data_IF_877514776229
#
_entry.id   IF_877514776229
#
_cell.length_a   1.000
_cell.length_b   1.000
_cell.length_c   1.000
_cell.angle_alpha   90.00
_cell.angle_beta   90.00
_cell.angle_gamma   90.00
#
_symmetry.space_group_name_H-M   'P 1'
#
loop_
_entity.id
_entity.type
_entity.pdbx_description
1 polymer ?
#
# COMPACT_ATOMS: atom_id res chain seq x y z
N UNK A 1 20.87 2.99 73.64
CA UNK A 1 20.91 2.01 72.55
C UNK A 1 20.63 2.48 71.35
N UNK A 2 21.70 2.82 70.17
CA UNK A 2 21.08 3.84 69.43
C UNK A 2 21.01 2.87 67.73
N UNK A 3 19.91 2.68 67.31
CA UNK A 3 19.68 1.84 65.98
C UNK A 3 19.97 2.39 64.76
N UNK A 4 21.22 1.93 64.36
CA UNK A 4 21.81 2.58 63.05
C UNK A 4 20.53 1.88 61.80
N UNK A 5 20.17 3.13 61.50
CA UNK A 5 19.49 2.42 59.82
C UNK A 5 20.82 2.58 59.15
N UNK A 6 20.54 1.02 58.22
CA UNK A 6 21.63 0.45 57.46
C UNK A 6 20.87 1.51 55.73
N UNK A 7 21.62 2.09 55.20
CA UNK A 7 20.41 2.56 53.59
C UNK A 7 21.29 1.78 52.87
N UNK A 8 20.85 0.55 51.83
CA UNK A 8 21.28 0.03 51.22
C UNK A 8 20.99 0.88 49.69
N UNK A 9 21.89 1.22 49.27
CA UNK A 9 21.45 2.45 48.05
C UNK A 9 21.68 0.58 46.75
N UNK A 10 20.87 0.72 46.26
CA UNK A 10 20.94 -0.16 44.73
C UNK A 10 20.99 0.46 44.21
N UNK A 11 22.23 0.32 43.52
CA UNK A 11 22.78 0.91 41.82
C UNK A 11 21.83 0.24 41.04
N UNK A 12 20.84 0.08 39.81
CA UNK A 12 20.53 -0.05 39.15
C UNK A 12 21.49 0.63 38.15
N UNK A 13 22.13 -0.69 37.72
CA UNK A 13 22.93 -0.39 36.37
C UNK A 13 21.95 -0.40 35.02
N UNK A 14 21.86 0.49 34.46
CA UNK A 14 20.75 0.36 32.93
C UNK A 14 22.08 0.17 32.24
N UNK A 15 21.86 -0.87 31.73
CA UNK A 15 22.62 -1.57 30.43
C UNK A 15 22.26 -0.92 29.01
N UNK A 16 22.48 0.08 28.70
CA UNK A 16 22.60 0.80 27.38
C UNK A 16 23.00 -0.02 26.16
N UNK A 17 22.15 -1.10 25.56
CA UNK A 17 22.48 -1.81 25.17
C UNK A 17 22.43 -0.84 23.59
N UNK A 18 23.53 -0.11 22.91
CA UNK A 18 24.15 0.53 21.97
C UNK A 18 22.95 -0.42 20.74
N UNK A 19 22.27 -0.50 20.42
CA UNK A 19 21.95 -1.12 18.53
C UNK A 19 23.20 -0.67 18.06
N UNK A 20 24.36 -1.46 17.78
CA UNK A 20 25.54 -0.91 16.52
C UNK A 20 24.57 -0.83 15.23
N UNK A 21 24.59 -0.38 14.63
CA UNK A 21 23.76 0.14 13.15
C UNK A 21 24.68 -1.39 12.52
N UNK A 22 24.03 -1.81 11.74
CA UNK A 22 24.87 -2.91 10.86
C UNK A 22 25.35 -2.28 9.74
N UNK A 23 26.53 -2.43 9.38
CA UNK A 23 27.45 -1.99 7.85
C UNK A 23 26.86 -3.08 6.93
N UNK A 24 26.19 -2.12 6.11
CA UNK A 24 25.81 -2.99 5.11
C UNK A 24 27.01 -2.80 3.39
N UNK A 25 27.80 -3.42 3.15
CA UNK A 25 28.26 -3.34 1.72
C UNK A 25 27.22 -2.72 0.45
N UNK A 26 28.10 -2.51 -0.90
CA UNK A 26 27.66 -1.92 -1.40
C UNK A 26 27.59 -2.51 -2.65
N UNK A 27 27.51 -2.97 -3.49
CA UNK A 27 27.72 -3.09 -5.08
C UNK A 27 27.71 -1.29 -5.84
N UNK A 28 28.34 -1.64 -7.28
CA UNK A 28 28.49 -0.24 -8.37
C UNK A 28 28.31 -1.53 -9.66
N UNK A 29 27.80 -0.64 -10.45
CA UNK A 29 27.74 -1.67 -11.97
C UNK A 29 28.79 -0.68 -12.99
N UNK A 30 29.73 -1.11 -13.53
CA UNK A 30 30.46 -0.72 -14.41
C UNK A 30 29.80 0.01 -15.38
N UNK A 31 30.14 1.17 -15.87
CA UNK A 31 29.36 2.14 -16.93
C UNK A 31 28.07 2.66 -16.30
N UNK A 32 27.41 2.36 -14.80
CA UNK A 32 26.41 3.40 -14.76
C UNK A 32 26.63 4.82 -14.48
N UNK A 33 26.08 5.99 -14.99
CA UNK A 33 26.40 7.13 -15.31
C UNK A 33 25.85 7.86 -14.10
N UNK A 34 24.85 7.40 -13.14
CA UNK A 34 24.43 7.69 -12.00
C UNK A 34 25.11 7.71 -10.56
N UNK A 35 26.59 6.78 -11.06
CA UNK A 35 26.83 6.15 -10.10
C UNK A 35 26.40 5.49 -8.63
N UNK A 36 25.36 4.58 -9.24
CA UNK A 36 24.28 4.22 -7.97
C UNK A 36 25.42 2.80 -6.95
N UNK A 37 24.88 3.62 -5.69
CA UNK A 37 25.11 2.10 -4.78
C UNK A 37 24.12 1.01 -4.44
N UNK A 38 24.60 -0.21 -4.57
CA UNK A 38 23.22 -1.23 -4.62
C UNK A 38 23.76 -2.03 -3.22
N UNK A 39 23.04 -1.85 -2.12
CA UNK A 39 22.48 -2.43 -1.17
C UNK A 39 22.02 -3.53 -1.26
N UNK A 40 21.87 -4.64 -0.53
CA UNK A 40 21.02 -6.06 -0.44
C UNK A 40 20.90 -5.84 1.20
N UNK A 41 19.73 -5.82 1.50
CA UNK A 41 19.75 -6.23 2.75
C UNK A 41 19.12 -7.76 3.39
N UNK A 42 19.10 -7.87 4.66
CA UNK A 42 18.58 -9.44 4.91
C UNK A 42 17.61 -9.99 4.85
N UNK A 43 17.06 -9.26 4.29
CA UNK A 43 15.14 -9.98 4.01
C UNK A 43 15.18 -9.76 2.57
N UNK A 44 16.50 -9.61 1.52
CA UNK A 44 16.53 -9.02 0.17
C UNK A 44 16.24 -8.20 -0.81
N UNK A 45 15.88 -7.47 -0.07
CA UNK A 45 15.46 -5.81 -0.24
C UNK A 45 16.23 -5.50 -0.68
N UNK A 46 16.31 -5.16 -2.07
CA UNK A 46 17.62 -4.34 -3.02
C UNK A 46 17.45 -2.20 -2.48
N UNK A 47 17.99 -1.55 -2.32
CA UNK A 47 18.10 0.01 -2.06
C UNK A 47 19.05 0.29 -2.82
N UNK A 48 18.64 1.00 -3.80
CA UNK A 48 19.42 2.02 -4.83
C UNK A 48 19.46 3.20 -4.39
N UNK A 49 21.25 3.55 -3.79
CA UNK A 49 21.07 5.42 -3.54
C UNK A 49 22.13 5.86 -4.79
N UNK A 50 21.72 7.10 -5.47
CA UNK A 50 22.46 8.00 -6.15
C UNK A 50 22.09 9.36 -5.98
N UNK A 51 23.40 10.13 -5.67
CA UNK A 51 23.36 10.84 -5.48
C UNK A 51 23.50 12.34 -5.88
N UNK A 52 23.00 13.29 -5.98
CA UNK A 52 22.57 14.12 -7.00
C UNK A 52 22.88 15.53 -5.32
N UNK A 53 23.99 16.17 -5.61
CA UNK A 53 23.85 17.55 -4.41
C UNK A 53 23.47 18.75 -5.37
N UNK A 54 22.82 19.13 -6.33
CA UNK A 54 22.42 20.01 -6.86
C UNK A 54 20.82 20.49 -5.94
N UNK A 55 20.31 19.74 -5.50
CA UNK A 55 19.00 20.25 -4.68
C UNK A 55 19.12 19.34 -3.66
N UNK A 56 18.64 20.44 -2.34
CA UNK A 56 18.32 19.25 -0.73
C UNK A 56 16.92 18.64 -0.57
N UNK A 57 17.15 17.71 -1.88
CA UNK A 57 15.62 16.75 -2.10
C UNK A 57 16.20 15.38 -2.64
N UNK A 58 15.10 14.86 -1.97
CA UNK A 58 15.27 13.48 -2.97
C UNK A 58 14.00 12.66 -3.55
N UNK A 59 14.24 12.23 -4.50
CA UNK A 59 13.18 11.74 -5.12
C UNK A 59 13.15 10.48 -4.68
N UNK A 60 12.33 9.74 -4.06
CA UNK A 60 11.91 8.17 -3.71
C UNK A 60 11.38 6.99 -4.42
N UNK A 61 11.93 6.10 -4.47
CA UNK A 61 10.67 5.24 -5.37
C UNK A 61 10.82 3.75 -4.53
N UNK A 62 9.67 3.54 -4.40
CA UNK A 62 9.21 2.16 -3.31
C UNK A 62 8.66 0.93 -4.98
N UNK A 63 9.43 0.24 -5.45
CA UNK A 63 9.05 -0.03 -6.14
C UNK A 63 9.01 -1.94 -5.82
N UNK A 64 7.63 -2.72 -6.11
CA UNK A 64 7.45 -3.57 -5.65
C UNK A 64 6.92 -4.78 -7.18
N UNK A 65 7.61 -5.55 -7.01
CA UNK A 65 7.94 -6.68 -8.15
C UNK A 65 6.81 -7.13 -8.35
N UNK A 66 5.32 -6.65 -8.27
CA UNK A 66 4.17 -6.94 -8.59
C UNK A 66 3.23 -6.39 -9.46
N UNK A 67 2.54 -6.71 -10.34
CA UNK A 67 1.87 -5.75 -11.34
C UNK A 67 0.46 -6.39 -11.44
N UNK A 68 -0.31 -6.24 -12.69
CA UNK A 68 -0.92 -6.99 -13.32
C UNK A 68 -1.46 -7.92 -13.64
N UNK A 69 0.03 -8.82 -14.65
CA UNK A 69 -0.10 -10.19 -14.79
C UNK A 69 0.17 -11.15 -13.65
N UNK A 70 0.38 -10.89 -12.05
CA UNK A 70 0.57 -11.17 -11.06
C UNK A 70 -1.02 -11.38 -10.58
N UNK A 71 -2.24 -10.81 -10.73
CA UNK A 71 -3.51 -10.98 -10.30
C UNK A 71 -4.17 -12.26 -10.87
N UNK A 72 -5.10 -13.12 -9.75
CA UNK A 72 -5.77 -13.84 -10.38
C UNK A 72 -6.63 -13.89 -10.90
N UNK A 73 -6.51 -14.82 -12.03
CA UNK A 73 -7.37 -15.17 -13.43
C UNK A 73 -8.94 -14.47 -12.89
N UNK A 74 -9.55 -14.84 -11.94
CA UNK A 74 -10.78 -14.76 -11.72
C UNK A 74 -10.84 -13.60 -10.68
N UNK A 75 -9.92 -12.44 -10.72
CA UNK A 75 -10.05 -11.27 -9.99
C UNK A 75 -8.94 -10.52 -10.29
N UNK A 76 -8.92 -10.22 -11.68
CA UNK A 76 -8.04 -9.03 -12.09
C UNK A 76 -8.40 -8.00 -11.61
N UNK A 77 -6.80 -6.49 -11.78
CA UNK A 77 -7.45 -5.50 -11.33
C UNK A 77 -6.75 -5.15 -9.93
N UNK A 78 -6.91 -6.13 -8.98
CA UNK A 78 -6.30 -6.43 -7.76
C UNK A 78 -4.86 -5.48 -7.53
N UNK A 79 -4.03 -5.51 -8.30
CA UNK A 79 -2.47 -4.82 -8.25
C UNK A 79 -2.63 -3.01 -8.18
N UNK A 80 -4.13 -2.98 -8.84
CA UNK A 80 -4.16 -1.37 -9.11
C UNK A 80 -4.84 -0.85 -7.75
N UNK A 81 -6.58 -2.04 -7.82
CA UNK A 81 -7.12 -1.20 -6.55
C UNK A 81 -6.21 -1.35 -5.05
N UNK A 82 -5.31 -2.37 -5.01
CA UNK A 82 -4.30 -2.28 -3.69
C UNK A 82 -3.29 -1.28 -3.79
N UNK A 83 -3.07 -0.69 -5.29
CA UNK A 83 -2.14 0.24 -4.75
C UNK A 83 -3.22 1.60 -3.99
N UNK A 84 -4.42 1.52 -4.44
CA UNK A 84 -5.18 3.04 -3.51
C UNK A 84 -5.37 2.42 -2.54
N UNK A 85 -5.38 1.49 -2.04
CA UNK A 85 -5.73 0.97 -0.37
C UNK A 85 -4.27 1.23 0.43
N UNK A 86 -3.27 1.60 -0.35
CA UNK A 86 -2.24 1.71 0.66
C UNK A 86 -2.13 3.50 0.79
N UNK A 87 -2.86 3.92 0.26
CA UNK A 87 -2.89 5.31 0.74
C UNK A 87 -4.03 5.41 2.34
N UNK A 88 -4.95 4.67 2.13
CA UNK A 88 -6.08 4.66 3.11
C UNK A 88 -5.36 4.49 4.66
N UNK A 89 -3.93 4.26 4.74
CA UNK A 89 -3.51 4.37 6.13
C UNK A 89 -3.00 3.05 6.63
N UNK A 90 -2.79 2.70 7.98
CA UNK A 90 -2.53 1.44 8.81
C UNK A 90 -3.27 1.67 9.81
N UNK A 91 -2.89 0.60 10.96
CA UNK A 91 -3.38 0.48 12.62
C UNK A 91 -3.16 1.67 13.22
N UNK A 92 -1.74 2.17 12.82
CA UNK A 92 -1.52 3.73 13.69
C UNK A 92 -2.36 4.59 13.44
N UNK A 93 -2.40 5.31 12.40
CA UNK A 93 -2.88 6.37 11.43
C UNK A 93 -4.05 6.24 10.17
N UNK A 94 -4.30 7.01 9.99
CA UNK A 94 -5.94 6.97 9.07
C UNK A 94 -7.37 6.55 10.08
N UNK A 95 -6.89 6.25 10.96
CA UNK A 95 -8.14 6.44 12.14
C UNK A 95 -8.02 6.65 13.56
N UNK A 96 -8.75 7.24 13.81
CA UNK A 96 -9.37 7.94 15.05
C UNK A 96 -8.94 6.61 16.50
N UNK A 97 -9.61 5.52 16.37
CA UNK A 97 -9.53 4.31 17.33
C UNK A 97 -9.85 3.00 16.99
N UNK A 98 -8.56 2.55 15.96
CA UNK A 98 -7.92 1.21 15.18
C UNK A 98 -8.91 0.00 16.14
N UNK A 99 -9.08 0.15 17.48
CA UNK A 99 -9.47 -1.23 18.04
C UNK A 99 -10.91 -1.09 18.02
N UNK A 100 -11.78 -0.07 17.73
CA UNK A 100 -13.05 -0.12 17.73
C UNK A 100 -13.62 -0.25 15.92
N UNK A 101 -12.61 0.57 15.25
CA UNK A 101 -12.96 -0.16 13.67
C UNK A 101 -12.56 -1.22 13.60
N UNK A 102 -11.70 -1.85 13.61
CA UNK A 102 -10.84 -2.90 13.16
C UNK A 102 -12.28 -4.37 13.42
N UNK A 103 -13.48 -4.48 14.16
CA UNK A 103 -14.77 -5.58 14.19
C UNK A 103 -15.02 -4.81 13.02
N UNK A 104 -15.44 -3.65 12.76
CA UNK A 104 -16.57 -3.54 11.78
C UNK A 104 -15.63 -3.92 10.58
N UNK A 105 -14.36 -3.22 10.00
CA UNK A 105 -13.65 -3.75 8.92
C UNK A 105 -13.19 -5.09 8.53
N UNK A 106 -13.44 -6.48 9.88
CA UNK A 106 -13.55 -7.55 9.86
C UNK A 106 -15.47 -8.46 9.48
N UNK A 107 -15.66 -7.54 9.69
CA UNK A 107 -17.26 -7.82 9.35
C UNK A 107 -17.62 -7.04 8.03
N UNK A 108 -17.32 -6.34 7.63
CA UNK A 108 -16.95 -5.90 5.99
C UNK A 108 -16.81 -7.11 5.20
N UNK A 109 -15.21 -7.52 5.31
CA UNK A 109 -14.56 -8.10 4.55
C UNK A 109 -15.79 -9.21 4.95
N UNK A 110 -16.58 -10.12 5.30
CA UNK A 110 -17.36 -11.40 5.34
C UNK A 110 -18.25 -11.12 5.41
N UNK A 111 -18.84 -9.84 4.77
CA UNK A 111 -20.32 -9.90 4.13
C UNK A 111 -19.96 -9.54 2.94
N UNK A 112 -18.55 -9.30 2.16
CA UNK A 112 -17.85 -9.06 0.85
C UNK A 112 -17.75 -9.81 0.64
N UNK A 113 -17.39 -11.44 1.37
CA UNK A 113 -17.59 -12.81 1.05
C UNK A 113 -19.06 -13.46 0.78
N UNK A 114 -19.74 -13.07 1.28
CA UNK A 114 -21.23 -13.60 0.97
C UNK A 114 -21.60 -13.18 0.26
N UNK A 115 -21.24 -11.84 -0.08
CA UNK A 115 -22.00 -10.96 -1.14
C UNK A 115 -21.75 -11.74 -2.26
N UNK A 116 -20.42 -12.18 -2.93
CA UNK A 116 -19.62 -12.76 -3.71
C UNK A 116 -20.50 -14.13 -4.60
N UNK A 117 -20.98 -14.81 -3.22
CA UNK A 117 -21.40 -16.15 -3.59
C UNK A 117 -22.93 -16.36 -3.79
N UNK A 118 -23.58 -14.82 -3.84
CA UNK A 118 -25.04 -14.54 -3.88
C UNK A 118 -25.14 -14.31 -5.45
N UNK A 119 -25.79 -15.00 -6.78
CA UNK A 119 -26.01 -14.81 -7.80
C UNK A 119 -27.60 -13.81 -8.16
N UNK A 120 -28.41 -13.98 -7.04
CA UNK A 120 -30.03 -13.31 -7.33
C UNK A 120 -29.69 -11.86 -7.13
N UNK A 121 -30.22 -10.88 -8.14
CA UNK A 121 -29.98 -9.36 -7.75
C UNK A 121 -30.34 -8.77 -6.92
N UNK A 122 -31.89 -9.37 -5.95
CA UNK A 122 -32.60 -8.42 -5.17
C UNK A 122 -32.20 -8.95 -3.95
N UNK A 123 -31.34 -10.27 -3.64
CA UNK A 123 -30.66 -10.68 -2.53
C UNK A 123 -29.27 -10.29 -2.56
N UNK A 124 -28.77 -9.42 -3.94
CA UNK A 124 -27.08 -9.18 -4.18
C UNK A 124 -27.40 -7.37 -3.79
N UNK A 125 -28.49 -7.32 -3.66
CA UNK A 125 -28.72 -5.69 -3.48
C UNK A 125 -29.16 -5.47 -1.77
N UNK A 126 -30.12 -6.36 -1.47
CA UNK A 126 -29.85 -6.21 0.08
C UNK A 126 -28.58 -6.57 0.70
N UNK A 127 -27.96 -7.61 0.60
CA UNK A 127 -26.29 -7.77 1.11
C UNK A 127 -25.57 -6.46 0.58
N UNK A 128 -25.41 -5.63 -0.32
CA UNK A 128 -24.78 -4.76 -0.81
C UNK A 128 -24.81 -3.39 0.26
N UNK A 129 -26.48 -3.33 0.51
CA UNK A 129 -27.28 -2.43 1.59
C UNK A 129 -26.83 -2.66 3.27
N UNK A 130 -26.58 -3.94 3.05
CA UNK A 130 -26.10 -4.67 4.70
C UNK A 130 -24.22 -4.02 4.75
N UNK A 131 -23.27 -4.27 3.75
CA UNK A 131 -22.32 -3.69 3.47
C UNK A 131 -22.38 -2.08 3.69
N UNK A 132 -23.20 -1.59 2.89
CA UNK A 132 -23.02 0.51 3.58
C UNK A 132 -23.43 0.39 4.71
N UNK A 133 -24.33 -0.07 4.81
CA UNK A 133 -24.48 0.36 6.76
C UNK A 133 -23.46 0.15 7.48
N UNK A 134 -22.92 -1.35 7.54
CA UNK A 134 -21.73 -0.87 8.55
C UNK A 134 -20.29 -0.04 8.12
N UNK A 135 -20.26 -0.12 6.43
CA UNK A 135 -18.96 0.82 6.39
C UNK A 135 -19.36 1.91 6.48
N UNK A 136 -20.49 2.50 6.34
CA UNK A 136 -20.62 4.22 7.22
C UNK A 136 -20.55 4.09 8.53
N UNK A 137 -20.45 3.07 9.23
CA UNK A 137 -20.27 2.92 10.64
C UNK A 137 -18.67 2.82 11.35
N UNK A 138 -17.94 2.23 10.30
CA UNK A 138 -16.52 2.12 10.37
C UNK A 138 -15.72 3.60 9.80
N UNK A 139 -16.69 3.93 8.84
CA UNK A 139 -16.11 5.53 8.76
C UNK A 139 -16.07 6.54 9.72
N UNK A 140 -16.57 6.29 10.64
CA UNK A 140 -16.89 7.18 11.56
C UNK A 140 -15.46 6.85 12.32
N UNK A 141 -15.12 6.28 12.55
CA UNK A 141 -13.10 6.08 12.51
C UNK A 141 -12.02 6.49 11.96
N UNK A 142 -12.48 6.61 10.92
CA UNK A 142 -11.66 7.12 9.42
C UNK A 142 -11.51 8.59 9.44
N UNK A 143 -9.89 8.86 9.30
CA UNK A 143 -9.62 10.09 9.45
C UNK A 143 -8.65 10.12 8.22
N UNK A 144 -9.71 10.76 7.10
CA UNK A 144 -9.56 10.94 5.80
C UNK A 144 -8.27 11.79 5.31
N UNK A 145 -7.39 11.14 4.17
CA UNK A 145 -6.25 11.44 3.85
C UNK A 145 -5.30 12.16 4.89
N UNK A 146 -5.13 11.23 5.82
CA UNK A 146 -4.08 11.22 7.25
C UNK A 146 -2.91 11.13 6.92
N UNK A 147 -2.51 10.15 5.52
CA UNK A 147 -1.33 10.00 4.89
C UNK A 147 -0.78 11.09 4.31
N UNK A 148 -1.73 11.52 3.74
CA UNK A 148 -0.76 12.94 2.90
C UNK A 148 -0.51 13.87 3.36
N UNK A 149 -1.34 14.52 4.65
CA UNK A 149 -1.04 15.01 5.95
C UNK A 149 0.14 15.31 6.65
N UNK A 150 0.46 13.81 6.85
CA UNK A 150 1.82 12.77 7.57
C UNK A 150 2.68 13.39 6.15
N UNK A 151 2.92 13.47 5.18
CA UNK A 151 3.70 13.45 4.35
C UNK A 151 3.64 15.01 3.90
N UNK A 152 2.88 15.71 3.99
CA UNK A 152 3.05 17.08 3.86
C UNK A 152 3.70 17.76 5.25
N UNK A 153 3.31 17.48 6.15
CA UNK A 153 4.14 17.66 7.36
C UNK A 153 5.87 17.38 7.24
N UNK A 154 6.27 16.65 6.74
CA UNK A 154 7.45 16.34 6.37
C UNK A 154 8.35 17.36 5.21
N UNK A 155 7.12 17.65 5.07
CA UNK A 155 7.45 18.79 3.31
C UNK A 155 7.68 17.58 2.28
N UNK A 156 7.10 16.66 2.15
CA UNK A 156 7.12 16.32 0.82
C UNK A 156 6.23 16.64 -0.32
N UNK A 157 6.21 16.45 -1.68
CA UNK A 157 5.64 17.24 -2.70
C UNK A 157 6.16 15.60 -3.71
N UNK A 158 4.82 15.53 -4.53
CA UNK A 158 4.73 14.71 -5.57
C UNK A 158 4.09 13.23 -4.91
N UNK A 159 3.62 13.18 -4.13
CA UNK A 159 2.64 11.73 -3.41
C UNK A 159 2.16 11.12 -4.46
N UNK A 160 2.70 10.61 -4.73
CA UNK A 160 1.55 9.45 -5.81
C UNK A 160 1.95 7.78 -6.22
N UNK A 161 1.39 6.90 -6.92
CA UNK A 161 1.65 5.97 -7.31
C UNK A 161 1.35 5.41 -8.86
N UNK A 162 2.31 3.87 -9.28
CA UNK A 162 1.15 3.83 -10.29
C UNK A 162 1.51 1.89 -10.21
N UNK A 163 0.59 1.56 -11.27
CA UNK A 163 0.67 0.12 -11.48
C UNK A 163 0.66 0.18 -12.72
N UNK A 164 1.51 -1.00 -13.43
CA UNK A 164 2.19 -1.54 -14.49
C UNK A 164 1.71 -2.96 -14.31
N UNK A 165 2.17 -4.20 -15.62
CA UNK A 165 1.80 -5.30 -15.84
C UNK A 165 2.86 -6.09 -14.65
N UNK A 166 4.06 -5.35 -14.43
CA UNK A 166 5.08 -5.96 -13.82
C UNK A 166 5.08 -5.06 -12.51
N UNK A 167 4.93 -4.01 -12.15
CA UNK A 167 5.47 -3.51 -11.12
C UNK A 167 4.50 -2.04 -10.40
N UNK A 168 4.34 -2.20 -9.20
CA UNK A 168 3.07 -1.29 -8.56
C UNK A 168 4.85 -0.46 -7.80
N UNK A 169 4.67 0.91 -8.17
CA UNK A 169 5.79 1.64 -7.37
C UNK A 169 5.30 3.27 -6.88
N UNK A 170 5.65 3.78 -5.78
CA UNK A 170 4.98 4.52 -4.84
C UNK A 170 6.08 4.91 -4.99
N UNK A 171 6.16 6.70 -5.26
CA UNK A 171 7.02 8.07 -4.94
C UNK A 171 6.76 9.08 -4.88
N UNK A 172 7.53 9.42 -3.83
CA UNK A 172 7.67 11.29 -3.34
C UNK A 172 8.90 11.52 -3.63
N UNK A 173 8.87 13.07 -3.61
CA UNK A 173 9.72 13.77 -3.16
C UNK A 173 10.02 14.58 -1.59
N UNK A 174 11.17 14.46 -0.87
CA UNK A 174 11.06 14.83 0.34
C UNK A 174 12.40 15.70 0.34
N UNK A 175 12.73 16.55 1.42
CA UNK A 175 13.68 17.07 1.92
C UNK A 175 14.54 15.66 2.34
N UNK A 176 16.16 16.45 2.20
CA UNK A 176 17.04 15.24 2.31
C UNK A 176 16.94 14.96 3.71
N UNK A 177 16.93 15.87 5.05
CA UNK A 177 16.82 15.94 6.20
C UNK A 177 15.41 15.22 6.95
N UNK A 178 14.56 14.79 5.94
CA UNK A 178 13.30 14.04 6.77
C UNK A 178 13.47 12.15 5.65
N UNK A 179 14.14 11.88 5.67
CA UNK A 179 14.64 10.34 5.26
C UNK A 179 14.08 9.96 6.77
N UNK A 180 14.49 9.79 7.48
CA UNK A 180 14.17 9.20 8.86
C UNK A 180 12.88 8.96 9.32
N UNK A 181 11.87 10.49 8.90
CA UNK A 181 10.44 10.33 9.40
C UNK A 181 9.84 9.98 8.05
N UNK A 182 10.44 10.13 6.86
CA UNK A 182 10.22 9.05 5.73
C UNK A 182 9.78 7.93 5.96
N UNK A 183 11.27 7.13 6.69
CA UNK A 183 10.98 5.95 6.29
C UNK A 183 9.83 5.12 8.20
N UNK A 184 9.65 5.67 8.72
CA UNK A 184 9.32 5.64 9.69
C UNK A 184 8.02 5.06 9.26
N UNK A 185 7.20 6.53 8.37
CA UNK A 185 5.96 6.29 8.05
C UNK A 185 5.97 5.23 7.00
N UNK A 186 6.69 5.20 5.98
CA UNK A 186 6.42 4.12 5.03
C UNK A 186 6.71 2.59 5.23
N UNK A 187 7.57 2.43 6.54
CA UNK A 187 7.84 1.29 6.85
C UNK A 187 6.40 0.96 7.41
N UNK A 188 5.99 1.57 8.57
CA UNK A 188 4.89 1.22 9.01
C UNK A 188 3.44 1.39 8.04
N UNK A 189 3.34 1.88 6.78
CA UNK A 189 2.08 1.75 5.65
C UNK A 189 2.76 0.27 5.43
N UNK A 190 3.73 0.05 4.81
CA UNK A 190 4.02 -1.48 4.17
C UNK A 190 3.91 -2.54 5.18
N UNK A 191 3.96 -2.45 6.64
CA UNK A 191 4.02 -3.51 8.04
C UNK A 191 2.56 -3.31 8.14
N UNK A 192 1.56 -2.27 8.22
CA UNK A 192 0.82 -2.31 9.08
C UNK A 192 -0.57 -1.82 8.08
N UNK A 193 -0.46 -2.03 6.63
CA UNK A 193 -1.59 -1.56 6.16
C UNK A 193 -2.96 -1.92 6.48
N UNK A 194 -3.66 -1.27 6.48
CA UNK A 194 -5.45 -1.42 6.72
C UNK A 194 -5.98 -1.63 5.20
N UNK A 195 -6.55 -2.55 5.51
CA UNK A 195 -7.74 -2.21 3.98
C UNK A 195 -8.97 -1.22 4.72
N UNK A 196 -8.89 -0.41 4.12
CA UNK A 196 -10.16 0.51 4.82
C UNK A 196 -11.00 1.66 3.46
N UNK A 197 -11.86 2.18 3.95
CA UNK A 197 -12.99 2.48 2.57
C UNK A 197 -12.54 1.70 1.42
N UNK A 198 -12.85 0.50 1.92
CA UNK A 198 -12.91 -0.44 0.48
C UNK A 198 -14.02 -0.52 -0.27
N UNK A 199 -14.99 -0.32 0.06
CA UNK A 199 -16.55 0.03 -0.70
C UNK A 199 -16.14 1.35 -1.62
N UNK A 200 -16.26 2.72 -1.11
CA UNK A 200 -15.77 4.15 -1.67
C UNK A 200 -14.65 3.77 -2.84
N UNK A 201 -13.42 3.08 -2.46
CA UNK A 201 -12.65 3.26 -3.06
C UNK A 201 -12.58 2.38 -4.20
N UNK A 202 -13.54 1.31 -4.23
CA UNK A 202 -13.98 0.33 -5.43
C UNK A 202 -14.77 1.41 -6.72
N UNK A 203 -15.70 2.20 -5.84
CA UNK A 203 -16.21 3.03 -6.69
C UNK A 203 -15.33 3.48 -7.65
N UNK A 204 -14.23 4.43 -7.05
CA UNK A 204 -13.50 5.16 -7.59
C UNK A 204 -13.00 4.78 -8.19
N UNK A 205 -12.32 3.52 -8.19
CA UNK A 205 -11.36 2.47 -9.20
C UNK A 205 -12.35 2.39 -10.49
N UNK A 206 -13.58 1.92 -10.15
CA UNK A 206 -14.47 1.44 -11.54
C UNK A 206 -14.95 2.53 -12.46
N UNK A 207 -14.74 4.00 -11.54
CA UNK A 207 -15.14 5.14 -12.05
C UNK A 207 -13.64 5.20 -13.40
N UNK A 208 -12.57 4.92 -12.94
CA UNK A 208 -11.13 5.11 -13.71
C UNK A 208 -11.71 4.24 -14.81
N UNK A 209 -11.91 2.84 -14.91
CA UNK A 209 -12.31 2.18 -15.75
C UNK A 209 -13.01 2.22 -16.78
N UNK A 210 -14.27 2.94 -16.16
CA UNK A 210 -15.17 3.30 -16.98
C UNK A 210 -14.52 4.77 -17.89
N UNK A 211 -13.64 5.38 -17.63
CA UNK A 211 -12.82 6.51 -18.33
C UNK A 211 -12.08 5.70 -19.36
N UNK A 212 -11.52 5.26 -18.77
CA UNK A 212 -10.36 4.13 -19.77
C UNK A 212 -11.24 3.31 -20.67
N UNK A 213 -12.40 2.82 -21.00
CA UNK A 213 -13.21 2.50 -21.95
C UNK A 213 -13.33 3.48 -23.03
N UNK A 214 -13.27 5.24 -22.28
CA UNK A 214 -13.99 6.02 -23.56
C UNK A 214 -12.59 6.60 -24.03
N UNK A 215 -11.21 6.02 -24.06
CA UNK A 215 -9.69 6.34 -24.47
C UNK A 215 -9.78 5.40 -25.69
N UNK A 216 -9.58 6.09 -26.86
CA UNK A 216 -9.08 5.02 -28.23
C UNK A 216 -7.70 4.82 -28.04
N UNK A 217 -7.10 5.24 -27.62
CA UNK A 217 -5.26 4.84 -27.21
C UNK A 217 -5.14 3.60 -26.04
N UNK A 218 -6.07 3.67 -25.20
CA UNK A 218 -6.51 2.38 -24.28
C UNK A 218 -7.06 1.20 -24.78
N UNK A 219 -8.09 1.44 -25.89
CA UNK A 219 -8.54 0.54 -26.39
C UNK A 219 -7.47 -0.23 -27.58
N UNK A 220 -6.83 0.47 -28.34
CA UNK A 220 -5.93 0.68 -29.03
C UNK A 220 -4.88 -0.52 -28.70
N UNK A 221 -4.06 0.27 -27.44
CA UNK A 221 -3.42 -0.67 -26.78
C UNK A 221 -3.46 -2.04 -25.86
N UNK A 222 -4.70 -2.20 -25.61
CA UNK A 222 -5.80 -3.64 -24.99
C UNK A 222 -5.60 -3.99 -26.00
N UNK A 223 -6.21 -4.25 -27.21
CA UNK A 223 -6.69 -5.31 -28.78
C UNK A 223 -5.16 -5.24 -28.97
N UNK A 224 -3.71 -4.49 -29.16
CA UNK A 224 -2.54 -5.20 -29.49
C UNK A 224 -2.22 -6.23 -28.46
N UNK A 225 -2.03 -5.57 -26.89
CA UNK A 225 -1.33 -6.72 -26.43
C UNK A 225 -2.21 -7.89 -26.42
N UNK A 226 -3.51 -8.10 -26.47
CA UNK A 226 -4.90 -9.54 -26.53
C UNK A 226 -4.05 -10.32 -27.74
N UNK A 227 -3.46 -9.44 -28.87
CA UNK A 227 -2.95 -10.16 -29.80
C UNK A 227 -1.74 -10.52 -30.22
N UNK A 228 -1.00 -10.07 -29.36
CA UNK A 228 0.43 -10.20 -29.00
C UNK A 228 0.58 -11.47 -28.42
N UNK A 229 0.06 -11.23 -27.45
CA UNK A 229 0.08 -11.51 -26.30
C UNK A 229 -1.45 -13.04 -25.94
N UNK A 230 -1.84 -13.72 -26.55
CA UNK A 230 -2.95 -14.40 -26.56
C UNK A 230 -3.89 -15.26 -25.50
N UNK A 231 -2.02 -15.77 -24.60
CA UNK A 231 -2.09 -16.95 -23.53
C UNK A 231 -1.00 -16.30 -22.76
N UNK A 232 -0.61 -15.14 -22.57
CA UNK A 232 -0.11 -14.62 -21.26
C UNK A 232 -0.77 -13.13 -20.90
N UNK A 233 -0.24 -13.12 -19.27
CA UNK A 233 -1.22 -12.24 -18.76
C UNK A 233 -1.27 -11.06 -19.20
N UNK A 234 -0.14 -10.31 -20.09
CA UNK A 234 -0.42 -8.81 -20.49
C UNK A 234 -1.52 -8.87 -21.55
N UNK A 235 -2.01 -10.08 -22.31
CA UNK A 235 -3.12 -9.70 -23.21
C UNK A 235 -4.22 -10.29 -22.80
N UNK A 236 -4.36 -10.83 -21.37
CA UNK A 236 -5.13 -11.68 -20.69
C UNK A 236 -5.69 -10.48 -19.53
N UNK A 237 -5.25 -9.81 -18.52
CA UNK A 237 -5.10 -9.58 -17.53
C UNK A 237 -4.94 -7.74 -17.59
N UNK A 238 -5.75 -6.70 -18.01
CA UNK A 238 -5.73 -5.48 -17.98
C UNK A 238 -5.30 -4.67 -16.82
N UNK A 239 -4.83 -3.65 -16.40
CA UNK A 239 -3.90 -3.06 -15.19
C UNK A 239 -5.20 -3.06 -14.48
N UNK A 240 -6.42 -2.29 -14.71
CA UNK A 240 -7.40 -1.86 -14.32
C UNK A 240 -8.99 -3.39 -14.12
N UNK A 241 -8.62 -4.54 -14.51
CA UNK A 241 -9.25 -5.35 -14.52
C UNK A 241 -10.16 -5.18 -15.67
N UNK A 242 -11.28 -6.07 -15.53
CA UNK A 242 -12.83 -6.24 -16.35
C UNK A 242 -13.57 -5.45 -15.09
N UNK A 243 -14.47 -5.45 -15.44
CA UNK A 243 -16.15 -4.83 -15.18
C UNK A 243 -16.67 -5.95 -13.97
N UNK A 244 -16.68 -7.25 -14.67
CA UNK A 244 -17.00 -8.20 -13.88
C UNK A 244 -16.42 -8.61 -12.45
N UNK A 245 -15.03 -8.33 -12.82
CA UNK A 245 -14.17 -8.61 -11.49
C UNK A 245 -14.26 -7.80 -10.60
N UNK A 246 -13.97 -6.27 -11.20
CA UNK A 246 -14.51 -5.09 -10.19
C UNK A 246 -15.87 -4.81 -9.52
N UNK A 247 -17.31 -5.79 -10.28
CA UNK A 247 -18.09 -5.42 -9.69
C UNK A 247 -18.36 -6.85 -8.10
N UNK A 248 -17.93 -7.62 -7.93
CA UNK A 248 -17.52 -8.64 -7.49
C UNK A 248 -16.27 -8.82 -6.69
N UNK A 249 -15.63 -7.80 -6.13
CA UNK A 249 -14.33 -7.76 -5.37
C UNK A 249 -14.16 -8.44 -4.37
N UNK A 250 -12.64 -8.99 -3.89
CA UNK A 250 -12.32 -10.10 -2.83
C UNK A 250 -11.79 -9.27 -2.19
N UNK A 251 -11.86 -9.26 -0.73
CA UNK A 251 -10.98 -8.55 -0.01
C UNK A 251 -9.99 -9.42 0.56
N UNK A 252 -10.43 -11.04 0.72
CA UNK A 252 -9.71 -11.97 1.15
C UNK A 252 -8.12 -12.40 -0.26
N UNK A 253 -8.75 -12.30 -1.38
CA UNK A 253 -7.59 -12.22 -2.54
C UNK A 253 -6.77 -10.55 -2.19
N UNK A 254 -7.38 -9.51 -1.63
CA UNK A 254 -6.27 -8.41 -1.86
C UNK A 254 -5.49 -8.31 -0.79
N UNK A 255 -5.55 -8.97 0.16
CA UNK A 255 -4.79 -9.66 1.50
C UNK A 255 -3.86 -10.64 1.56
N UNK A 256 -4.34 -11.59 0.77
CA UNK A 256 -3.18 -12.36 -0.21
C UNK A 256 -2.29 -12.09 -0.97
N UNK A 257 -3.08 -10.90 -1.74
CA UNK A 257 -2.11 -10.44 -2.49
C UNK A 257 -0.88 -9.58 -2.20
N UNK A 258 -0.91 -8.78 -1.11
CA UNK A 258 -0.34 -7.75 -0.14
C UNK A 258 1.09 -9.20 0.89
#
# INVERSE_FOLDING_TARGET
MKTRKLITTLCAVLSFTTATAKDYTYQTVKGDLMNSRIYTLDNGMKVYLTVNKEKPRIQTFIAVRTGSRNDPAETTGLAHYFEHLMFKGTSHFGTSDYAKEKPLLDDIKQRFEEYRKVTDPELRKQLYHGIDSVSQLAAQYNIPNEYDKLMASIGAQGSNAYTSNDVTCYTEDIPSNEVENWLKIQSDRFKNAVIRGFHTELEAVYEEYNMSLARDNEKSINALDKLLFPAHPYGTQTVLGTQEHLKNPSQVNIRNYF
#
